data_IF_683655815776
#
_entry.id   IF_683655815776
#
_cell.length_a   1.000
_cell.length_b   1.000
_cell.length_c   1.000
_cell.angle_alpha   90.00
_cell.angle_beta   90.00
_cell.angle_gamma   90.00
#
_symmetry.space_group_name_H-M   'P 1'
#
loop_
_entity.id
_entity.type
_entity.pdbx_description
1 polymer ?
#
# COMPACT_ATOMS: atom_id res chain seq x y z
N UNK A 1 -10.02 11.13 -7.01
CA UNK A 1 -9.95 10.92 -5.51
C UNK A 1 -8.56 10.85 -5.41
N UNK A 2 -7.95 10.40 -3.95
CA UNK A 2 -6.83 10.46 -3.32
C UNK A 2 -6.41 8.85 -3.08
N UNK A 3 -5.85 7.89 -3.48
CA UNK A 3 -5.50 6.51 -3.10
C UNK A 3 -4.23 6.57 -2.29
N UNK A 4 -4.29 6.14 -1.06
CA UNK A 4 -3.22 6.05 -0.50
C UNK A 4 -2.44 4.64 -0.05
N UNK A 5 -1.24 4.06 -0.16
CA UNK A 5 -0.42 3.33 -0.19
C UNK A 5 0.12 2.87 1.17
N UNK A 6 -0.41 2.18 1.70
CA UNK A 6 0.17 1.64 3.26
C UNK A 6 0.98 0.79 3.22
N UNK A 7 1.91 0.58 4.69
CA UNK A 7 2.17 -0.48 4.83
C UNK A 7 2.07 -2.12 4.90
N UNK A 8 2.67 -2.95 4.52
CA UNK A 8 2.80 -4.14 5.20
C UNK A 8 2.39 -4.61 5.80
N UNK A 9 0.65 -4.88 6.82
CA UNK A 9 1.09 -4.93 8.47
C UNK A 9 1.97 -6.11 9.00
N UNK A 10 2.44 -7.08 8.33
CA UNK A 10 3.45 -8.06 9.38
C UNK A 10 4.74 -7.63 8.80
N UNK A 11 5.13 -6.72 8.54
CA UNK A 11 6.21 -5.71 8.51
C UNK A 11 6.68 -5.03 9.96
N UNK A 12 5.62 -4.66 10.45
CA UNK A 12 5.37 -4.05 11.80
C UNK A 12 5.98 -2.65 11.60
N UNK A 13 5.54 -2.05 10.64
CA UNK A 13 6.43 -0.78 10.85
C UNK A 13 4.96 0.45 11.04
N UNK A 14 4.56 0.78 12.65
CA UNK A 14 3.91 1.37 13.09
C UNK A 14 4.00 2.76 13.22
N UNK A 15 4.84 3.44 12.90
CA UNK A 15 4.82 5.01 12.73
C UNK A 15 4.38 5.17 11.23
N UNK A 16 4.50 4.44 10.00
CA UNK A 16 4.03 5.07 8.91
C UNK A 16 2.80 3.93 8.60
N UNK A 17 2.47 3.19 9.06
CA UNK A 17 1.09 2.46 9.17
C UNK A 17 -0.09 3.71 10.14
N UNK A 18 0.53 4.43 11.04
CA UNK A 18 -0.80 5.26 11.75
C UNK A 18 -0.19 5.90 10.81
N UNK A 19 1.10 7.11 10.22
CA UNK A 19 0.79 7.95 9.52
C UNK A 19 0.05 7.57 8.12
N UNK A 20 -0.06 6.83 7.04
CA UNK A 20 -1.22 6.32 6.34
C UNK A 20 -2.62 6.66 7.26
N UNK A 21 -3.03 6.27 7.93
CA UNK A 21 -4.20 6.56 8.76
C UNK A 21 -3.83 7.67 9.08
N UNK A 22 -3.17 8.54 9.64
CA UNK A 22 -3.34 10.03 9.97
C UNK A 22 -3.38 10.60 8.15
N UNK A 23 -2.93 10.47 7.44
CA UNK A 23 -3.07 11.44 5.93
C UNK A 23 -4.47 10.56 5.93
N UNK A 24 -5.46 9.94 5.56
CA UNK A 24 -6.57 9.05 5.50
C UNK A 24 -7.80 10.27 6.23
N UNK A 25 -7.16 10.13 7.60
CA UNK A 25 -8.30 10.95 8.44
C UNK A 25 -8.06 12.47 8.05
N UNK A 26 -6.90 12.82 8.13
CA UNK A 26 -7.33 14.19 7.72
C UNK A 26 -7.54 14.86 6.04
N UNK A 27 -7.38 13.95 5.21
CA UNK A 27 -7.86 13.99 3.62
C UNK A 27 -9.73 14.05 3.91
N UNK A 28 -9.74 13.10 4.38
CA UNK A 28 -11.63 13.09 4.60
C UNK A 28 -11.80 14.38 5.40
N UNK A 29 -11.61 14.15 6.39
CA UNK A 29 -11.83 15.51 7.63
C UNK A 29 -11.87 16.74 6.66
N UNK A 30 -10.66 17.44 5.69
CA UNK A 30 -10.74 18.60 4.47
C UNK A 30 -11.80 18.36 3.19
N UNK A 31 -12.51 17.15 3.39
CA UNK A 31 -13.47 16.74 2.31
C UNK A 31 -12.70 16.37 1.03
N UNK A 32 -11.70 16.14 1.28
CA UNK A 32 -10.93 15.27 -0.31
C UNK A 32 -11.25 13.92 0.12
N UNK A 33 -12.17 13.17 -1.03
CA UNK A 33 -12.00 11.88 -1.04
C UNK A 33 -10.67 10.93 -1.32
N UNK A 34 -10.53 10.23 -0.11
CA UNK A 34 -9.34 9.52 -0.43
C UNK A 34 -9.98 7.28 0.72
N UNK A 35 -8.86 7.06 -0.01
CA UNK A 35 -8.62 5.85 0.22
C UNK A 35 -7.63 5.21 0.98
N UNK A 36 -7.23 4.22 1.56
CA UNK A 36 -6.20 3.85 2.13
C UNK A 36 -5.96 1.77 1.72
N UNK A 37 -4.95 1.89 0.66
CA UNK A 37 -4.98 0.23 0.34
C UNK A 37 -3.65 -0.15 0.61
N UNK A 38 -3.58 -1.36 1.35
CA UNK A 38 -1.85 -1.52 1.93
C UNK A 38 -1.92 -3.18 1.31
N UNK A 39 -0.81 -3.56 0.66
CA UNK A 39 -0.91 -5.22 0.46
C UNK A 39 -1.09 -6.07 1.54
N UNK A 40 -2.09 -7.04 1.59
CA UNK A 40 -2.71 -7.78 2.18
C UNK A 40 -2.27 -8.97 2.78
N UNK A 41 -1.57 -9.82 3.81
CA UNK A 41 -0.83 -10.88 3.72
C UNK A 41 -1.90 -11.68 3.89
N UNK A 42 -2.05 -12.28 2.55
CA UNK A 42 -3.15 -13.78 1.86
C UNK A 42 -2.00 -14.69 2.12
N UNK A 43 -0.47 -14.97 1.92
CA UNK A 43 0.14 -15.77 2.06
C UNK A 43 1.06 -15.64 3.46
N UNK A 44 1.66 -14.46 3.75
CA UNK A 44 3.15 -14.45 5.21
C UNK A 44 2.06 -14.45 6.42
N UNK A 45 0.84 -14.72 6.29
CA UNK A 45 0.21 -15.39 7.97
C UNK A 45 0.30 -16.64 7.93
N UNK A 46 1.09 -17.71 6.95
CA UNK A 46 0.91 -18.64 6.92
C UNK A 46 2.40 -19.73 8.11
N UNK A 47 2.46 -19.54 9.30
CA UNK A 47 2.67 -19.40 10.37
C UNK A 47 3.95 -21.07 10.45
N UNK A 48 2.61 -21.83 9.33
CA UNK A 48 3.27 -23.30 9.77
C UNK A 48 4.45 -23.48 8.55
N UNK A 49 4.71 -22.90 7.98
CA UNK A 49 5.79 -22.75 7.00
C UNK A 49 7.37 -22.56 7.47
N UNK A 50 7.65 -22.42 8.20
CA UNK A 50 9.12 -21.70 9.10
C UNK A 50 9.14 -20.74 8.73
N UNK A 51 10.17 -19.73 9.18
CA UNK A 51 10.46 -18.26 8.90
C UNK A 51 10.78 -17.92 7.41
N UNK A 52 11.59 -18.96 6.86
CA UNK A 52 12.05 -18.30 5.80
C UNK A 52 11.02 -18.78 4.53
N UNK A 53 9.54 -19.50 4.75
CA UNK A 53 8.87 -19.60 3.62
C UNK A 53 7.86 -18.23 4.17
N UNK A 54 7.52 -17.77 5.10
CA UNK A 54 6.71 -16.96 5.55
C UNK A 54 7.42 -15.79 4.94
N UNK A 55 9.12 -15.52 4.56
CA UNK A 55 9.69 -14.55 4.05
C UNK A 55 9.07 -14.50 2.50
N UNK A 56 9.31 -15.58 1.61
CA UNK A 56 9.16 -15.79 0.79
C UNK A 56 7.52 -15.29 0.07
N UNK A 57 6.66 -15.87 1.11
CA UNK A 57 5.40 -15.65 0.89
C UNK A 57 5.05 -14.22 0.91
N UNK A 58 5.27 -13.83 1.72
CA UNK A 58 5.34 -11.74 2.30
C UNK A 58 5.72 -11.41 0.93
N UNK A 59 6.97 -11.79 0.00
CA UNK A 59 7.13 -11.42 -1.33
C UNK A 59 5.92 -11.10 -2.19
N UNK A 60 5.75 -12.80 -2.65
CA UNK A 60 4.43 -12.91 -3.15
C UNK A 60 3.36 -11.60 -2.89
N UNK A 61 3.34 -11.78 -1.65
CA UNK A 61 1.50 -10.82 -1.47
C UNK A 61 2.78 -9.43 -1.70
N UNK A 62 3.70 -9.05 -1.97
CA UNK A 62 4.12 -7.41 -1.72
C UNK A 62 4.44 -7.10 -3.38
N UNK A 63 4.79 -8.22 -4.18
CA UNK A 63 5.00 -7.83 -5.35
C UNK A 63 4.74 -8.33 -6.72
N UNK A 64 3.65 -9.70 -5.97
CA UNK A 64 3.16 -9.93 -7.44
C UNK A 64 1.36 -10.06 -7.36
N UNK A 65 0.81 -9.93 -5.87
CA UNK A 65 -0.41 -9.89 -5.93
C UNK A 65 -0.99 -8.08 -5.53
N UNK A 66 -0.21 -7.64 -4.79
CA UNK A 66 -0.76 -6.31 -4.68
C UNK A 66 -0.36 -5.23 -5.94
N UNK A 67 0.39 -5.24 -6.64
CA UNK A 67 0.75 -4.78 -7.56
C UNK A 67 -0.76 -4.78 -8.80
N UNK A 68 -1.10 -6.04 -9.02
CA UNK A 68 -2.73 -6.31 -9.56
C UNK A 68 -3.67 -6.13 -8.91
N UNK A 69 -3.71 -5.71 -7.72
CA UNK A 69 -4.48 -4.64 -7.04
C UNK A 69 -4.96 -3.32 -7.14
N UNK A 70 -3.30 -2.73 -6.81
CA UNK A 70 -3.43 -1.62 -7.48
C UNK A 70 -3.67 -0.93 -8.77
N UNK A 71 -2.89 -1.73 -10.08
CA UNK A 71 -3.21 -1.23 -11.11
C UNK A 71 -4.90 -1.37 -11.34
N UNK A 72 -5.30 -1.74 -10.66
CA UNK A 72 -6.68 -2.41 -11.21
C UNK A 72 -7.42 -1.09 -10.11
N UNK A 73 -7.72 -1.12 -9.10
CA UNK A 73 -7.82 0.29 -8.28
C UNK A 73 -7.45 1.56 -9.64
N UNK A 74 -6.84 1.87 -10.02
CA UNK A 74 -6.07 3.02 -10.53
C UNK A 74 -6.51 3.40 -11.65
N UNK A 75 -7.61 2.12 -12.14
CA UNK A 75 -8.28 1.97 -13.51
C UNK A 75 -9.67 2.99 -13.34
N UNK A 76 -9.56 2.86 -11.90
CA UNK A 76 -11.23 3.86 -10.96
C UNK A 76 -11.34 5.14 -10.15
N UNK A 77 -11.20 6.21 -11.00
CA UNK A 77 -11.41 7.45 -10.71
C UNK A 77 -10.29 7.67 -9.51
N UNK A 78 -8.95 7.49 -9.58
CA UNK A 78 -7.87 8.03 -9.10
C UNK A 78 -7.30 9.12 -9.40
N UNK A 79 -7.46 10.12 -8.99
CA UNK A 79 -6.67 11.16 -9.33
C UNK A 79 -5.16 11.77 -9.13
N UNK A 80 -4.81 11.19 -7.80
CA UNK A 80 -3.13 11.10 -7.00
C UNK A 80 -2.95 9.67 -6.42
N UNK A 81 -2.04 9.08 -6.66
CA UNK A 81 -1.09 8.08 -5.75
C UNK A 81 -0.74 8.55 -4.65
N UNK A 82 -0.47 8.61 -3.34
CA UNK A 82 0.00 9.00 -2.54
C UNK A 82 0.74 7.66 -1.75
N UNK A 83 2.16 7.46 -2.15
CA UNK A 83 2.86 6.61 -1.53
C UNK A 83 3.22 6.64 -0.06
N UNK A 84 2.67 6.41 1.03
CA UNK A 84 2.54 6.99 2.50
C UNK A 84 4.60 6.56 3.20
N UNK A 85 5.20 5.47 2.53
CA UNK A 85 6.40 5.13 2.54
C UNK A 85 7.27 5.03 1.71
N UNK A 86 8.25 5.62 1.76
CA UNK A 86 9.21 5.52 0.61
C UNK A 86 10.06 3.86 0.55
N UNK A 87 9.79 3.27 1.34
CA UNK A 87 10.22 1.51 1.33
C UNK A 87 9.30 1.20 0.72
N UNK A 88 7.71 1.78 -0.06
CA UNK A 88 7.25 1.38 -1.20
C UNK A 88 6.94 1.59 -2.44
N UNK A 89 8.27 2.91 -2.50
CA UNK A 89 8.13 3.32 -3.82
C UNK A 89 8.35 2.98 -5.21
N UNK A 90 8.83 1.68 -4.76
CA UNK A 90 8.54 0.57 -5.90
C UNK A 90 7.36 0.60 -6.76
N UNK A 91 5.96 0.66 -5.65
CA UNK A 91 4.56 0.70 -6.49
C UNK A 91 4.29 1.60 -7.20
N UNK A 92 5.31 2.93 -7.62
CA UNK A 92 4.84 3.97 -8.67
C UNK A 92 4.87 3.66 -10.28
N UNK A 93 5.46 2.22 -10.60
CA UNK A 93 5.79 1.83 -11.57
C UNK A 93 4.31 1.01 -12.25
N UNK A 94 3.13 0.83 -11.23
CA UNK A 94 2.26 0.34 -11.19
C UNK A 94 1.08 1.33 -11.17
N UNK A 95 1.21 2.84 -10.63
CA UNK A 95 0.75 3.45 -10.64
C UNK A 95 -0.09 4.11 -12.47
N UNK A 96 1.23 3.68 -13.65
CA UNK A 96 0.64 4.17 -14.58
C UNK A 96 0.75 5.76 -14.92
N UNK A 97 -0.22 6.52 -15.16
CA UNK A 97 -0.21 8.00 -15.79
C UNK A 97 -0.24 8.77 -14.77
N UNK A 98 -1.12 8.27 -13.74
CA UNK A 98 -1.59 9.40 -12.70
C UNK A 98 -0.61 9.54 -11.46
N UNK A 99 -0.42 10.78 -11.11
CA UNK A 99 0.24 11.72 -10.85
C UNK A 99 0.53 10.79 -9.29
N UNK A 100 1.89 11.52 -8.62
CA UNK A 100 2.28 10.57 -7.59
C UNK A 100 3.32 11.24 -6.59
N UNK A 101 3.17 11.37 -5.26
CA UNK A 101 3.81 11.72 -4.35
C UNK A 101 3.92 10.30 -3.38
N UNK A 102 5.68 10.27 -3.15
CA UNK A 102 5.99 9.59 -2.11
C UNK A 102 6.71 10.36 -0.96
N UNK A 103 6.54 9.59 0.47
CA UNK A 103 6.45 10.38 1.73
C UNK A 103 7.56 9.56 2.19
N UNK A 104 9.41 9.73 1.88
CA UNK A 104 9.89 9.71 2.96
C UNK A 104 9.78 9.47 4.51
#
# INVERSE_FOLDING_TARGET
MVLLIGNYAPDQQQSMQRFGLMMLQGLTAAGVPAELISPEPVFGRFKGAGAFAAKWLAYVDKFLIFPRKLQRRVRHGVSLVHICDHSNAMYAADAGAVPIVVTC
#
